data_IF_688802389772
#
_entry.id   IF_688802389772
#
_cell.length_a   1.000
_cell.length_b   1.000
_cell.length_c   1.000
_cell.angle_alpha   90.00
_cell.angle_beta   90.00
_cell.angle_gamma   90.00
#
_symmetry.space_group_name_H-M   'P 1'
#
loop_
_entity.id
_entity.type
_entity.pdbx_description
1 polymer ?
#
# COMPACT_ATOMS: atom_id res chain seq x y z
N UNK A 1 21.35 52.00 -1.08
CA UNK A 1 20.85 51.32 -1.84
C UNK A 1 20.98 49.78 -1.42
N UNK A 2 20.46 48.91 -0.58
CA UNK A 2 20.53 47.94 -0.15
C UNK A 2 19.06 46.96 -0.74
N UNK A 3 19.45 46.25 -1.78
CA UNK A 3 18.27 45.66 -2.94
C UNK A 3 18.86 44.28 -3.29
N UNK A 4 19.62 43.66 -2.54
CA UNK A 4 20.12 41.99 -3.02
C UNK A 4 19.70 40.94 -1.78
N UNK A 5 18.51 40.71 -1.60
CA UNK A 5 17.81 39.73 -0.28
C UNK A 5 16.99 39.18 -1.29
N UNK A 6 16.84 39.14 -2.56
CA UNK A 6 15.91 38.52 -2.96
C UNK A 6 16.19 37.58 -4.01
N UNK A 7 17.47 36.33 -3.68
CA UNK A 7 17.71 35.45 -5.00
C UNK A 7 18.31 34.76 -4.13
N UNK A 8 17.36 33.65 -3.10
CA UNK A 8 17.46 32.15 -2.40
C UNK A 8 16.57 32.48 -1.00
N UNK A 9 15.53 32.02 -1.80
CA UNK A 9 15.42 30.57 -1.09
C UNK A 9 13.78 29.86 -1.83
N UNK A 10 13.31 30.13 -3.05
CA UNK A 10 12.28 29.44 -3.28
C UNK A 10 12.51 27.91 -3.44
N UNK A 11 12.92 27.49 -2.55
CA UNK A 11 12.78 25.66 -2.84
C UNK A 11 11.80 25.27 -2.51
N UNK A 12 10.77 25.37 -3.04
CA UNK A 12 9.75 24.80 -2.69
C UNK A 12 10.22 23.18 -2.36
N UNK A 13 10.04 23.20 -0.62
CA UNK A 13 10.60 22.16 -0.08
C UNK A 13 9.90 20.44 -0.74
N UNK A 14 10.02 19.61 -1.54
CA UNK A 14 9.81 18.73 -2.37
C UNK A 14 9.56 17.96 -1.31
N UNK A 15 8.05 17.44 -1.21
CA UNK A 15 7.70 16.80 -0.14
C UNK A 15 8.16 14.62 -0.69
N UNK A 16 8.74 14.14 0.11
CA UNK A 16 9.37 13.09 -0.48
C UNK A 16 8.23 12.19 -0.65
N UNK A 17 8.32 11.15 -1.93
CA UNK A 17 6.95 10.03 -2.54
C UNK A 17 6.82 9.52 -1.34
N UNK A 18 7.21 8.84 -0.55
CA UNK A 18 6.78 8.01 0.61
C UNK A 18 6.37 8.53 1.76
N UNK A 19 6.32 9.88 2.09
CA UNK A 19 5.44 10.73 3.00
C UNK A 19 4.11 10.98 2.71
N UNK A 20 3.72 11.28 1.25
CA UNK A 20 2.84 11.86 0.88
C UNK A 20 2.06 10.19 0.95
N UNK A 21 2.38 9.25 0.56
CA UNK A 21 1.65 7.61 0.71
C UNK A 21 1.46 7.68 2.30
N UNK A 22 2.17 7.70 3.01
CA UNK A 22 1.88 7.21 4.44
C UNK A 22 0.80 8.18 5.22
N UNK A 23 0.71 9.70 4.27
CA UNK A 23 0.07 10.80 5.32
C UNK A 23 -1.12 10.31 4.51
N UNK A 24 -1.74 9.76 3.48
CA UNK A 24 -2.88 9.49 3.17
C UNK A 24 -3.54 8.27 4.17
N UNK A 25 -4.79 8.80 4.62
CA UNK A 25 -5.26 7.43 5.12
C UNK A 25 -6.03 6.17 4.95
N UNK A 26 -6.35 6.62 3.59
CA UNK A 26 -7.05 5.86 2.88
C UNK A 26 -6.08 4.77 1.99
N UNK A 27 -5.26 5.34 1.67
CA UNK A 27 -3.94 4.24 1.10
C UNK A 27 -3.46 3.57 1.90
N UNK A 28 -3.23 4.04 3.17
CA UNK A 28 -3.22 3.09 4.38
C UNK A 28 -3.64 2.22 5.02
N UNK A 29 -5.22 2.73 4.72
CA UNK A 29 -6.70 1.25 4.87
C UNK A 29 -6.58 0.41 3.72
N UNK A 30 -6.42 1.15 2.49
CA UNK A 30 -6.70 0.11 1.45
C UNK A 30 -5.66 -0.57 1.58
N UNK A 31 -4.21 -0.60 1.64
CA UNK A 31 -2.92 -1.68 2.30
C UNK A 31 -3.42 -2.63 3.09
N UNK A 32 -3.92 -1.88 4.09
CA UNK A 32 -4.07 -2.65 5.22
C UNK A 32 -5.62 -3.37 5.53
N UNK A 33 -6.20 -3.61 4.68
CA UNK A 33 -7.28 -4.30 4.19
C UNK A 33 -7.08 -5.36 3.31
N UNK A 34 -6.43 -4.39 2.08
CA UNK A 34 -6.33 -5.22 0.67
C UNK A 34 -5.42 -6.39 0.95
N UNK A 35 -3.82 -6.25 1.49
CA UNK A 35 -3.04 -6.95 1.24
C UNK A 35 -3.55 -8.66 2.34
N UNK A 36 -4.07 -8.53 3.50
CA UNK A 36 -4.30 -9.64 4.22
C UNK A 36 -5.55 -10.12 3.78
N UNK A 37 -6.39 -9.22 3.02
CA UNK A 37 -7.16 -10.03 2.15
C UNK A 37 -7.18 -10.70 1.42
N UNK A 38 -5.93 -10.19 -0.01
CA UNK A 38 -5.75 -10.95 -1.27
C UNK A 38 -4.97 -12.22 -0.88
N UNK A 39 -3.93 -11.89 0.32
CA UNK A 39 -3.08 -13.12 0.81
C UNK A 39 -3.87 -14.03 1.53
N UNK A 40 -4.76 -13.90 2.11
CA UNK A 40 -5.79 -15.08 3.17
C UNK A 40 -6.80 -15.62 1.93
N UNK A 41 -6.81 -14.98 1.02
CA UNK A 41 -7.90 -15.36 0.23
C UNK A 41 -7.07 -16.30 -0.89
N UNK A 42 -5.68 -16.17 -1.44
CA UNK A 42 -4.99 -16.79 -2.51
C UNK A 42 -4.52 -18.10 -1.56
N UNK A 43 -4.10 -17.83 -0.19
CA UNK A 43 -3.55 -19.28 0.12
C UNK A 43 -5.09 -20.02 0.64
N UNK A 44 -6.45 -19.48 0.69
CA UNK A 44 -7.27 -20.49 1.52
C UNK A 44 -7.47 -20.77 0.05
N UNK A 45 -7.46 -20.16 -1.23
CA UNK A 45 -7.78 -21.12 -2.67
C UNK A 45 -6.98 -21.94 -2.75
N UNK A 46 -5.33 -22.14 -2.54
CA UNK A 46 -4.99 -23.00 -2.29
C UNK A 46 -5.32 -24.14 -1.85
N UNK A 47 -5.29 -23.77 -0.67
CA UNK A 47 -5.50 -24.83 0.33
C UNK A 47 -6.65 -25.46 0.14
N UNK A 48 -8.00 -25.03 -0.58
CA UNK A 48 -8.93 -25.89 -0.79
C UNK A 48 -8.63 -26.78 -1.88
N UNK A 49 -7.84 -26.18 -3.22
CA UNK A 49 -7.60 -26.80 -4.43
C UNK A 49 -6.56 -28.02 -4.20
N UNK A 50 -5.72 -27.95 -2.99
CA UNK A 50 -5.12 -29.18 -2.49
C UNK A 50 -5.79 -30.25 -1.85
N UNK A 51 -6.84 -29.81 -1.35
CA UNK A 51 -8.00 -30.99 -0.49
C UNK A 51 -7.99 -31.93 -1.34
N UNK A 52 -7.57 -33.61 -1.26
CA UNK A 52 -8.22 -34.92 -1.96
C UNK A 52 -9.11 -34.43 -1.71
N UNK A 53 -10.45 -35.14 -2.61
CA UNK A 53 -11.52 -35.50 -3.07
C UNK A 53 -11.91 -36.70 -2.95
N UNK A 54 -12.38 -37.41 -1.78
CA UNK A 54 -12.66 -38.01 -1.15
C UNK A 54 -14.02 -38.68 -2.26
N UNK A 55 -13.93 -39.82 -2.77
CA UNK A 55 -15.22 -40.67 -3.37
C UNK A 55 -16.64 -40.85 -1.91
N UNK A 56 -17.38 -40.00 -2.32
CA UNK A 56 -18.66 -40.00 -0.81
C UNK A 56 -19.17 -40.86 -1.10
N UNK A 57 -19.18 -42.64 -1.59
CA UNK A 57 -19.72 -43.76 -1.94
C UNK A 57 -18.85 -44.97 -1.72
N UNK A 58 -18.56 -46.10 -0.66
CA UNK A 58 -19.18 -47.23 -0.97
C UNK A 58 -19.72 -47.86 0.55
#
# INVERSE_FOLDING_TARGET
MANDKEAATNEEERIPAMQQFLENPFLLLFVGVALPTVLYTLWGVMEIAGIPISPLAK
#
